data_IF_766335988438
#
_entry.id   IF_766335988438
#
_cell.length_a   1.000
_cell.length_b   1.000
_cell.length_c   1.000
_cell.angle_alpha   90.00
_cell.angle_beta   90.00
_cell.angle_gamma   90.00
#
_symmetry.space_group_name_H-M   'P 1'
#
loop_
_entity.id
_entity.type
_entity.pdbx_description
1 polymer ?
#
# COMPACT_ATOMS: atom_id res chain seq x y z
N UNK A 1 -11.57 6.92 6.37
CA UNK A 1 -10.58 7.28 6.68
C UNK A 1 -9.18 5.71 6.33
N UNK A 2 -10.02 4.53 7.06
CA UNK A 2 -9.03 3.19 6.61
C UNK A 2 -8.49 2.91 5.45
N UNK A 3 -9.45 3.34 4.26
CA UNK A 3 -9.13 2.65 3.21
C UNK A 3 -8.38 3.67 2.51
N UNK A 4 -8.59 5.13 2.63
CA UNK A 4 -7.75 6.48 2.27
C UNK A 4 -6.40 5.83 2.92
N UNK A 5 -6.17 5.64 4.17
CA UNK A 5 -4.89 5.21 4.28
C UNK A 5 -4.38 4.53 3.98
N UNK A 6 -4.86 3.25 3.26
CA UNK A 6 -4.18 2.29 2.90
C UNK A 6 -3.63 2.82 1.19
N UNK A 7 -4.39 3.21 0.70
CA UNK A 7 -4.46 3.69 -0.72
C UNK A 7 -2.98 4.67 -0.78
N UNK A 8 -3.14 5.75 0.18
CA UNK A 8 -2.05 6.49 0.38
C UNK A 8 -0.69 6.23 0.60
N UNK A 9 -0.55 5.01 1.94
CA UNK A 9 0.91 4.04 2.13
C UNK A 9 0.92 3.51 0.84
N UNK A 10 -0.11 2.73 0.24
CA UNK A 10 0.66 2.31 -0.96
C UNK A 10 1.23 2.69 -1.95
N UNK A 11 0.35 4.10 -2.60
CA UNK A 11 1.00 4.80 -3.62
C UNK A 11 2.16 5.81 -3.10
N UNK A 12 2.59 6.13 -2.27
CA UNK A 12 3.35 6.70 -1.91
C UNK A 12 4.79 6.06 -0.84
N UNK A 13 4.29 4.35 -0.91
CA UNK A 13 5.14 3.56 -0.47
C UNK A 13 5.84 3.82 0.82
N UNK A 14 4.91 4.34 2.19
CA UNK A 14 5.09 4.92 3.48
C UNK A 14 4.95 3.28 3.94
N UNK A 15 6.04 3.26 5.18
CA UNK A 15 5.73 2.19 6.11
C UNK A 15 4.18 2.30 6.77
N UNK A 16 4.25 1.31 7.19
CA UNK A 16 2.76 0.87 7.88
C UNK A 16 3.17 1.46 9.25
N UNK A 17 4.11 1.78 9.79
CA UNK A 17 4.38 2.27 11.04
C UNK A 17 3.96 3.81 11.13
N UNK A 18 3.54 4.34 9.81
CA UNK A 18 3.40 5.73 9.99
C UNK A 18 1.70 6.22 10.77
N UNK A 19 1.00 5.15 11.01
CA UNK A 19 -0.08 5.16 11.75
C UNK A 19 0.00 5.62 13.44
N UNK A 20 1.41 5.50 13.61
CA UNK A 20 2.13 5.63 14.85
C UNK A 20 2.37 7.53 15.22
N UNK A 21 2.93 7.95 13.85
CA UNK A 21 3.49 9.10 13.87
C UNK A 21 2.10 10.08 14.52
N UNK A 22 3.03 11.05 15.32
CA UNK A 22 2.27 12.23 15.99
C UNK A 22 1.59 13.15 15.19
N UNK A 23 2.01 13.75 13.76
CA UNK A 23 1.80 14.17 12.82
C UNK A 23 0.07 13.97 12.30
N UNK A 24 0.72 12.37 11.89
CA UNK A 24 -0.75 11.65 10.94
C UNK A 24 -1.57 11.47 11.77
N UNK A 25 -1.47 10.96 13.50
CA UNK A 25 -2.51 11.28 14.02
C UNK A 25 -3.37 12.68 14.59
N UNK A 26 -2.59 13.58 14.72
CA UNK A 26 -3.20 15.26 14.96
C UNK A 26 -4.12 15.47 13.53
N UNK A 27 -3.57 15.28 12.67
CA UNK A 27 -4.06 15.59 10.88
C UNK A 27 -5.39 14.32 11.18
N UNK A 28 -5.20 13.09 11.40
CA UNK A 28 -6.47 11.92 11.60
C UNK A 28 -8.20 12.70 12.39
N UNK A 29 -7.07 13.54 13.42
CA UNK A 29 -8.10 13.14 14.70
C UNK A 29 -8.63 15.05 14.12
N UNK A 30 -8.38 15.76 13.10
CA UNK A 30 -8.76 17.31 13.03
C UNK A 30 -9.82 17.13 13.12
N UNK A 31 -10.65 18.31 13.81
CA UNK A 31 -11.88 18.45 13.71
C UNK A 31 -12.83 17.40 14.64
N UNK A 32 -12.30 16.21 14.73
CA UNK A 32 -12.74 14.93 15.40
C UNK A 32 -11.81 14.15 16.18
N UNK A 33 -11.99 14.58 17.49
CA UNK A 33 -10.86 13.61 18.53
C UNK A 33 -10.92 12.73 18.75
N UNK A 34 -12.16 12.36 18.57
CA UNK A 34 -12.51 10.68 19.59
C UNK A 34 -12.54 10.02 17.67
N UNK A 35 -12.02 10.11 16.32
CA UNK A 35 -12.17 9.64 15.31
C UNK A 35 -10.86 8.66 15.54
N UNK A 36 -11.37 7.50 14.97
CA UNK A 36 -10.59 6.11 15.22
C UNK A 36 -9.83 6.07 14.17
N UNK A 37 -8.05 5.79 15.06
CA UNK A 37 -7.21 5.47 13.94
C UNK A 37 -6.61 4.16 13.28
N UNK A 38 -6.60 3.74 12.35
CA UNK A 38 -6.37 2.16 12.15
C UNK A 38 -4.72 2.03 13.09
N UNK A 39 -4.99 0.41 13.39
CA UNK A 39 -3.63 -0.21 13.40
C UNK A 39 -3.06 -0.55 12.46
N UNK A 40 -1.28 -0.55 12.78
CA UNK A 40 -0.34 -0.85 11.65
C UNK A 40 -0.95 -2.14 10.71
N UNK A 41 -1.29 -3.41 11.81
CA UNK A 41 -2.01 -4.55 11.33
C UNK A 41 -2.68 -4.35 10.56
N UNK A 42 -4.25 -3.65 10.55
CA UNK A 42 -5.13 -3.65 9.65
C UNK A 42 -4.61 -2.94 8.21
N UNK A 43 -3.72 -1.49 8.24
CA UNK A 43 -3.33 -1.17 7.05
C UNK A 43 -2.52 -2.02 6.21
N UNK A 44 -1.34 -2.89 7.05
CA UNK A 44 -0.78 -3.60 6.08
C UNK A 44 -2.23 -4.99 5.90
N UNK A 45 -2.85 -5.33 6.48
CA UNK A 45 -4.23 -6.38 5.75
C UNK A 45 -5.00 -5.96 4.99
N UNK A 46 -5.28 -4.24 4.34
CA UNK A 46 -5.62 -3.40 3.79
C UNK A 46 -4.90 -2.99 2.58
N UNK A 47 -3.57 -3.01 2.25
CA UNK A 47 -2.64 -2.91 1.36
C UNK A 47 -2.69 -4.26 0.98
N UNK A 48 -2.68 -5.36 1.80
CA UNK A 48 -2.57 -6.51 1.19
C UNK A 48 -4.16 -7.04 -0.12
N UNK A 49 -4.89 -6.58 0.64
CA UNK A 49 -6.55 -6.71 -0.28
C UNK A 49 -6.20 -5.83 -1.75
N UNK A 50 -5.82 -4.24 -1.83
CA UNK A 50 -5.02 -3.68 -2.62
C UNK A 50 -4.24 -4.37 -3.52
N UNK A 51 -3.27 -4.85 -3.03
CA UNK A 51 -2.32 -5.73 -4.00
C UNK A 51 -2.65 -6.89 -4.60
N UNK A 52 -3.56 -7.53 -4.11
CA UNK A 52 -4.24 -8.59 -4.73
C UNK A 52 -5.34 -8.16 -5.68
N UNK A 53 -5.89 -7.51 -5.24
CA UNK A 53 -7.39 -6.89 -6.29
C UNK A 53 -6.26 -6.50 -7.81
N UNK A 54 -5.25 -5.36 -7.64
CA UNK A 54 -4.72 -4.81 -8.23
C UNK A 54 -3.74 -6.33 -9.12
N UNK A 55 -3.11 -7.20 -8.84
CA UNK A 55 -2.56 -8.16 -8.97
C UNK A 55 -3.32 -9.14 -10.46
N UNK A 56 -4.60 -9.13 -9.69
CA UNK A 56 -5.79 -9.64 -10.55
C UNK A 56 -6.49 -9.75 -11.66
N UNK A 57 -6.45 -7.59 -11.53
CA UNK A 57 -6.65 -6.50 -12.76
C UNK A 57 -5.81 -6.44 -13.63
N UNK A 58 -4.63 -6.56 -13.43
CA UNK A 58 -3.35 -6.82 -14.08
C UNK A 58 -3.26 -7.86 -15.25
N UNK A 59 -3.23 -8.98 -14.36
CA UNK A 59 -3.50 -10.22 -14.67
C UNK A 59 -4.13 -10.83 -16.06
N UNK A 60 -5.36 -10.05 -15.56
CA UNK A 60 -6.55 -9.87 -16.99
C UNK A 60 -6.26 -9.20 -17.97
N UNK A 61 -5.50 -7.76 -17.71
CA UNK A 61 -5.07 -6.97 -19.26
C UNK A 61 -3.89 -7.31 -19.81
N UNK A 62 -2.85 -8.38 -18.85
CA UNK A 62 -1.82 -9.02 -19.58
C UNK A 62 -2.30 -10.02 -20.13
N UNK A 63 -3.36 -11.20 -19.67
CA UNK A 63 -3.20 -12.51 -20.46
C UNK A 63 -4.44 -11.49 -22.02
N UNK A 64 -4.84 -10.65 -21.87
CA UNK A 64 -6.03 -10.11 -23.07
C UNK A 64 -5.02 -9.65 -24.35
N UNK A 65 -3.52 -9.33 -23.44
CA UNK A 65 -2.94 -8.41 -24.73
C UNK A 65 -2.49 -9.67 -25.74
N UNK A 66 -2.52 -9.34 -27.07
CA UNK A 66 -1.79 -9.60 -28.14
C UNK A 66 -0.54 -9.79 -28.59
N UNK A 67 -0.05 -8.77 -27.75
CA UNK A 67 1.32 -8.17 -27.68
C UNK A 67 2.53 -9.43 -26.50
N UNK A 68 3.44 -9.69 -27.40
CA UNK A 68 4.70 -10.15 -26.99
C UNK A 68 5.06 -8.86 -25.56
N UNK A 69 5.22 -9.31 -24.29
CA UNK A 69 5.86 -7.84 -23.11
C UNK A 69 6.87 -8.13 -23.03
N UNK A 70 8.16 -7.36 -23.00
CA UNK A 70 9.48 -7.69 -22.45
C UNK A 70 9.54 -7.63 -21.09
N UNK A 71 10.51 -8.44 -21.09
CA UNK A 71 10.69 -9.13 -19.64
C UNK A 71 12.04 -8.58 -18.97
N UNK A 72 12.20 -7.19 -17.77
CA UNK A 72 13.52 -7.32 -17.31
C UNK A 72 13.76 -7.63 -16.14
N UNK A 73 14.79 -8.49 -16.01
CA UNK A 73 15.09 -8.64 -14.78
C UNK A 73 16.89 -7.95 -14.00
N UNK A 74 15.91 -7.87 -12.95
CA UNK A 74 16.85 -6.98 -12.00
C UNK A 74 17.91 -8.09 -10.75
N UNK A 75 19.28 -8.05 -11.00
CA UNK A 75 20.05 -9.34 -10.23
C UNK A 75 21.30 -8.78 -9.23
N UNK A 76 20.63 -7.33 -8.74
CA UNK A 76 21.52 -7.11 -7.67
C UNK A 76 21.62 -8.17 -6.38
N UNK A 77 23.06 -8.12 -5.33
CA UNK A 77 22.89 -8.63 -4.72
C UNK A 77 23.12 -7.59 -3.30
N UNK A 78 22.82 -7.76 -2.17
CA UNK A 78 22.81 -6.81 -0.81
C UNK A 78 23.87 -6.68 -0.44
N UNK A 79 24.65 -6.12 0.57
CA UNK A 79 25.92 -6.99 1.38
C UNK A 79 25.00 -6.90 3.12
N UNK A 80 24.13 -6.61 2.95
CA UNK A 80 23.46 -6.86 4.38
C UNK A 80 23.22 -8.65 4.49
N UNK A 81 24.14 -8.93 4.78
CA UNK A 81 23.84 -10.40 5.75
C UNK A 81 24.39 -10.37 7.57
#
# INVERSE_FOLDING_TARGET
HRVVTAHWVAESAHPFRIVHDRSYRWLQKEGCPNQYVPSKAMVAQDVKRLYVAAKERLGKELQESEYLLPVELDCWSSPNH
#
